data_IF_637079283974
#
_entry.id   IF_637079283974
#
_cell.length_a   1.000
_cell.length_b   1.000
_cell.length_c   1.000
_cell.angle_alpha   90.00
_cell.angle_beta   90.00
_cell.angle_gamma   90.00
#
_symmetry.space_group_name_H-M   'P 1'
#
loop_
_entity.id
_entity.type
_entity.pdbx_description
1 polymer ?
#
# COMPACT_ATOMS: atom_id res chain seq x y z
N UNK A 1 -2.33 4.92 45.45
CA UNK A 1 -3.81 5.08 44.11
C UNK A 1 -4.67 4.47 43.93
N UNK A 2 -5.12 2.58 44.49
CA UNK A 2 -5.39 2.01 44.34
C UNK A 2 -6.87 1.81 45.61
N UNK A 3 -7.46 2.79 46.25
CA UNK A 3 -8.13 2.64 47.25
C UNK A 3 -9.31 3.98 46.90
N UNK A 4 -8.99 4.86 45.96
CA UNK A 4 -9.93 6.13 45.23
C UNK A 4 -11.08 5.48 44.38
N UNK A 5 -10.23 4.00 43.78
CA UNK A 5 -11.67 3.59 42.51
C UNK A 5 -12.31 2.41 42.97
N UNK A 6 -11.54 1.82 44.64
CA UNK A 6 -13.14 1.04 44.92
C UNK A 6 -13.90 2.05 45.97
N UNK A 7 -13.93 3.25 46.22
CA UNK A 7 -15.42 3.79 46.74
C UNK A 7 -15.71 4.25 45.84
N UNK A 8 -15.00 4.64 44.49
CA UNK A 8 -16.36 4.91 43.49
C UNK A 8 -17.20 4.09 42.49
N UNK A 9 -16.76 2.90 43.02
CA UNK A 9 -18.17 1.59 42.71
C UNK A 9 -18.65 1.26 43.75
N UNK A 10 -18.50 1.41 45.50
CA UNK A 10 -18.78 1.39 46.29
C UNK A 10 -20.06 2.30 46.67
N UNK A 11 -20.11 3.27 46.12
CA UNK A 11 -20.72 4.44 46.45
C UNK A 11 -22.06 4.67 45.44
N UNK A 12 -21.88 3.55 44.64
CA UNK A 12 -23.67 3.01 43.65
C UNK A 12 -24.21 2.05 44.17
N UNK A 13 -24.24 1.14 44.97
CA UNK A 13 -24.63 0.39 45.21
C UNK A 13 -25.40 0.36 46.70
N UNK A 14 -25.12 1.03 47.30
CA UNK A 14 -25.88 1.62 48.58
C UNK A 14 -26.44 2.79 48.75
N UNK A 15 -27.70 3.39 47.99
CA UNK A 15 -28.29 3.89 47.98
C UNK A 15 -29.00 5.32 49.19
N UNK A 16 -28.44 6.30 49.41
CA UNK A 16 -29.47 6.88 50.38
C UNK A 16 -30.29 8.34 49.60
N UNK A 17 -31.52 8.32 49.12
CA UNK A 17 -32.44 9.40 49.38
C UNK A 17 -32.45 10.08 48.43
N UNK A 18 -33.55 9.79 47.99
CA UNK A 18 -34.39 11.05 47.00
C UNK A 18 -33.85 11.80 46.32
N UNK A 19 -33.95 11.66 44.96
CA UNK A 19 -33.96 12.89 44.15
C UNK A 19 -33.89 11.98 42.56
N UNK A 20 -34.90 11.92 41.55
CA UNK A 20 -34.71 11.24 40.50
C UNK A 20 -33.76 11.26 39.56
N UNK A 21 -32.89 11.01 39.36
CA UNK A 21 -31.91 11.15 38.22
C UNK A 21 -31.70 9.04 37.66
N UNK A 22 -32.35 9.24 36.74
CA UNK A 22 -32.18 7.93 35.74
C UNK A 22 -30.65 7.83 36.02
N UNK A 23 -30.17 6.46 36.15
CA UNK A 23 -28.68 6.10 35.99
C UNK A 23 -28.36 6.29 34.82
N UNK A 24 -26.87 6.60 33.97
CA UNK A 24 -27.04 6.75 32.63
C UNK A 24 -26.92 4.55 32.28
N UNK A 25 -28.03 5.10 31.70
CA UNK A 25 -28.09 3.35 30.96
C UNK A 25 -28.03 3.08 29.54
N UNK A 26 -27.07 2.18 28.95
CA UNK A 26 -27.03 1.87 27.55
C UNK A 26 -28.35 1.23 27.45
N UNK A 27 -28.68 1.57 25.97
CA UNK A 27 -29.98 0.93 25.52
C UNK A 27 -29.49 0.09 24.08
N UNK A 28 -29.32 -0.86 24.13
CA UNK A 28 -28.84 -1.39 22.93
C UNK A 28 -30.39 -1.61 21.68
N UNK A 29 -29.68 -1.19 21.02
CA UNK A 29 -30.78 -0.80 19.61
C UNK A 29 -29.87 -1.56 18.29
N UNK A 30 -31.34 -2.29 17.77
CA UNK A 30 -30.97 -2.90 16.39
C UNK A 30 -31.33 -1.58 15.52
N UNK A 31 -30.20 -1.33 14.53
CA UNK A 31 -30.10 -0.75 13.44
C UNK A 31 -31.29 -0.91 12.38
N UNK A 32 -32.20 -0.31 12.00
CA UNK A 32 -33.33 -0.29 10.79
C UNK A 32 -32.68 0.59 9.43
N UNK A 33 -31.92 1.58 9.55
CA UNK A 33 -31.63 2.53 8.19
C UNK A 33 -30.25 3.39 9.07
N UNK A 34 -29.71 4.04 8.12
CA UNK A 34 -28.26 4.78 7.89
C UNK A 34 -28.72 6.05 7.16
N UNK A 35 -28.07 7.31 7.51
CA UNK A 35 -28.01 8.41 6.23
C UNK A 35 -26.54 8.22 6.07
N UNK A 36 -26.43 8.03 5.01
CA UNK A 36 -24.82 7.96 4.38
C UNK A 36 -24.22 8.97 3.43
N UNK A 37 -25.04 9.39 2.44
CA UNK A 37 -25.18 10.52 1.53
C UNK A 37 -26.49 11.10 1.63
N UNK A 38 -26.26 12.57 0.64
CA UNK A 38 -27.19 13.20 0.29
C UNK A 38 -28.36 12.61 -0.81
N UNK A 39 -28.15 11.47 -1.63
CA UNK A 39 -29.17 10.36 -1.80
C UNK A 39 -30.38 9.92 -1.08
N UNK A 40 -30.25 9.71 0.39
CA UNK A 40 -30.94 9.32 1.00
C UNK A 40 -32.01 10.20 1.86
N UNK A 41 -33.59 9.62 1.24
CA UNK A 41 -34.44 10.20 1.99
C UNK A 41 -34.89 11.22 2.95
N UNK A 42 -33.63 11.24 4.09
CA UNK A 42 -34.14 11.71 5.41
C UNK A 42 -32.66 12.18 5.67
N UNK A 43 -32.07 12.75 4.25
CA UNK A 43 -30.70 13.43 4.52
C UNK A 43 -31.05 15.17 5.27
N UNK A 44 -32.19 15.80 4.37
CA UNK A 44 -32.82 16.72 4.91
C UNK A 44 -33.51 16.69 6.64
N UNK A 45 -33.37 15.81 6.83
CA UNK A 45 -33.77 15.19 8.33
C UNK A 45 -33.33 15.27 9.33
N UNK A 46 -32.26 15.08 8.68
CA UNK A 46 -30.93 14.44 10.09
C UNK A 46 -29.83 15.56 9.92
N UNK A 47 -30.01 16.97 9.19
CA UNK A 47 -29.03 17.86 9.44
C UNK A 47 -28.06 18.11 7.96
N UNK A 48 -28.46 17.22 6.93
CA UNK A 48 -27.60 17.34 5.83
C UNK A 48 -26.21 16.24 5.91
N UNK A 49 -25.16 17.53 5.67
CA UNK A 49 -23.82 16.66 6.01
C UNK A 49 -23.18 16.97 7.38
N UNK A 50 -23.63 17.30 8.38
CA UNK A 50 -24.04 17.23 9.78
C UNK A 50 -24.45 16.18 10.26
N UNK A 51 -25.44 15.42 9.47
CA UNK A 51 -26.18 14.11 9.96
C UNK A 51 -25.98 12.63 8.84
N UNK A 52 -24.80 13.27 9.21
CA UNK A 52 -24.09 11.46 8.55
C UNK A 52 -23.73 10.81 9.63
N UNK A 53 -24.10 9.49 8.80
CA UNK A 53 -23.92 8.43 10.09
C UNK A 53 -25.18 8.39 11.34
N UNK A 54 -26.04 9.07 11.32
CA UNK A 54 -27.61 8.92 11.60
C UNK A 54 -27.78 8.05 11.15
N UNK A 55 -28.18 7.04 12.89
CA UNK A 55 -28.94 5.37 11.99
C UNK A 55 -30.48 5.58 12.70
N UNK A 56 -31.36 5.14 12.40
CA UNK A 56 -32.71 4.79 12.61
C UNK A 56 -32.58 3.60 13.50
N UNK A 57 -33.68 3.42 14.62
CA UNK A 57 -33.34 2.13 15.20
C UNK A 57 -34.52 1.56 15.60
N UNK A 58 -34.77 0.67 16.32
CA UNK A 58 -35.22 -0.29 17.27
C UNK A 58 -34.65 -0.68 18.28
N UNK A 59 -35.74 -0.51 19.53
CA UNK A 59 -34.97 -1.15 21.09
C UNK A 59 -34.93 -2.31 20.78
N UNK A 60 -34.41 -3.44 21.54
CA UNK A 60 -34.39 -4.84 21.02
C UNK A 60 -35.76 -5.05 22.25
N UNK A 61 -35.58 -4.43 23.42
CA UNK A 61 -36.80 -5.10 23.95
C UNK A 61 -38.62 -4.90 23.29
N UNK A 62 -38.54 -3.61 22.33
CA UNK A 62 -40.02 -3.92 21.72
C UNK A 62 -39.96 -4.93 20.84
N UNK A 63 -40.61 -6.10 21.35
CA UNK A 63 -41.34 -7.01 20.31
C UNK A 63 -42.51 -6.67 19.92
N UNK A 64 -42.60 -5.51 19.36
CA UNK A 64 -43.54 -4.66 18.71
C UNK A 64 -43.62 -4.69 16.67
N UNK A 65 -44.52 -5.04 15.77
CA UNK A 65 -44.61 -4.58 14.51
C UNK A 65 -44.13 -3.46 14.01
N UNK A 66 -44.33 -2.35 14.90
CA UNK A 66 -44.47 -1.21 14.61
C UNK A 66 -43.03 -0.22 14.13
N UNK A 67 -42.42 -0.67 12.88
CA UNK A 67 -41.68 0.30 12.37
C UNK A 67 -41.77 2.02 13.05
N UNK A 68 -41.09 2.08 14.39
CA UNK A 68 -41.06 3.42 14.89
C UNK A 68 -39.90 3.87 13.93
N UNK A 69 -40.19 4.69 12.73
CA UNK A 69 -39.18 5.61 11.78
C UNK A 69 -39.01 7.13 12.25
N UNK A 70 -39.19 7.16 13.76
CA UNK A 70 -38.93 8.68 14.36
C UNK A 70 -37.61 8.53 15.51
N UNK A 71 -37.29 7.17 15.73
CA UNK A 71 -36.15 7.00 16.62
C UNK A 71 -34.31 7.05 15.76
N UNK A 72 -34.36 8.54 15.93
CA UNK A 72 -32.70 8.38 15.81
C UNK A 72 -31.69 8.36 16.97
N UNK A 73 -30.48 8.33 16.43
CA UNK A 73 -29.06 8.18 17.37
C UNK A 73 -27.67 8.52 16.32
N UNK A 74 -27.17 9.60 17.32
CA UNK A 74 -25.72 9.88 15.97
C UNK A 74 -24.21 9.56 16.54
N UNK A 75 -23.47 9.75 15.58
CA UNK A 75 -22.27 8.58 16.02
C UNK A 75 -21.59 8.96 17.29
N UNK A 76 -21.11 8.54 17.85
CA UNK A 76 -20.39 9.14 19.35
C UNK A 76 -19.10 9.60 18.92
N UNK A 77 -18.46 8.80 18.07
CA UNK A 77 -17.50 9.47 17.87
C UNK A 77 -16.77 10.06 16.27
N UNK A 78 -16.46 11.16 16.14
CA UNK A 78 -16.61 12.05 14.85
C UNK A 78 -15.33 11.84 14.14
N UNK A 79 -14.16 11.07 14.57
CA UNK A 79 -13.01 10.64 14.06
C UNK A 79 -12.99 9.59 13.95
N UNK A 80 -13.48 8.44 14.52
CA UNK A 80 -13.79 7.13 13.66
C UNK A 80 -15.40 6.77 13.63
N UNK A 81 -14.84 6.40 12.23
CA UNK A 81 -16.24 5.83 11.10
C UNK A 81 -16.02 4.52 11.17
N UNK A 82 -17.12 3.68 12.16
CA UNK A 82 -17.56 2.81 11.81
C UNK A 82 -18.66 2.58 11.96
N UNK A 83 -19.57 2.80 11.24
CA UNK A 83 -20.84 3.19 10.88
C UNK A 83 -21.62 1.49 10.80
N UNK A 84 -22.73 1.02 11.26
CA UNK A 84 -23.54 0.04 11.55
C UNK A 84 -24.22 -0.14 10.46
N UNK A 85 -24.27 -1.55 9.64
CA UNK A 85 -25.05 -1.82 8.70
C UNK A 85 -26.59 -2.17 9.47
N UNK A 86 -27.47 -2.10 8.10
CA UNK A 86 -28.92 -2.40 8.80
C UNK A 86 -29.02 -4.05 9.53
N UNK A 87 -29.62 -4.31 10.59
CA UNK A 87 -29.75 -5.38 11.46
C UNK A 87 -28.47 -5.64 12.87
N UNK A 88 -27.57 -4.97 12.42
CA UNK A 88 -26.37 -4.56 13.45
C UNK A 88 -26.93 -4.03 14.87
N UNK A 89 -26.48 -4.63 15.71
CA UNK A 89 -26.90 -3.58 17.22
C UNK A 89 -25.95 -2.82 17.35
N UNK A 90 -26.10 -1.56 18.29
CA UNK A 90 -25.62 -0.76 18.79
C UNK A 90 -26.08 -0.35 20.22
N UNK A 91 -24.69 0.44 21.09
CA UNK A 91 -25.13 0.74 22.80
C UNK A 91 -25.75 2.57 22.63
N UNK A 92 -27.09 2.58 22.92
CA UNK A 92 -27.23 3.88 22.90
C UNK A 92 -27.20 4.87 23.76
N UNK A 93 -26.74 5.85 23.99
CA UNK A 93 -26.39 6.58 25.44
C UNK A 93 -26.65 8.33 25.16
N UNK A 94 -27.34 9.05 25.95
CA UNK A 94 -27.78 10.48 25.80
C UNK A 94 -26.31 10.90 25.93
N UNK A 95 -26.51 12.54 24.96
CA UNK A 95 -25.21 13.40 25.21
C UNK A 95 -26.07 14.88 25.00
N UNK A 96 -25.35 15.65 26.25
CA UNK A 96 -26.09 17.34 25.60
C UNK A 96 -26.06 17.51 24.17
N UNK A 97 -26.57 18.37 23.75
CA UNK A 97 -26.36 19.12 22.22
C UNK A 97 -26.13 20.67 22.41
N UNK A 98 -26.03 21.45 21.20
CA UNK A 98 -25.59 22.69 21.06
C UNK A 98 -26.29 23.37 21.98
N UNK A 99 -27.55 23.33 21.94
CA UNK A 99 -28.64 23.70 22.76
C UNK A 99 -28.55 23.75 24.22
N UNK A 100 -28.37 22.23 24.54
CA UNK A 100 -28.25 22.11 25.87
C UNK A 100 -27.73 23.73 26.82
N UNK A 101 -26.02 24.94 25.89
CA UNK A 101 -26.30 25.50 26.47
C UNK A 101 -27.03 26.73 26.62
N UNK A 102 -27.81 26.88 26.27
CA UNK A 102 -28.71 27.58 26.73
C UNK A 102 -30.52 27.57 27.83
N UNK A 103 -30.66 26.07 27.10
CA UNK A 103 -32.19 25.01 28.19
C UNK A 103 -31.62 24.25 29.27
N UNK A 104 -30.33 23.80 28.92
CA UNK A 104 -29.65 22.41 29.93
C UNK A 104 -30.58 21.58 30.38
N UNK A 105 -31.33 20.78 29.07
CA UNK A 105 -32.09 19.87 29.30
C UNK A 105 -32.59 19.09 27.97
N UNK A 106 -31.60 20.02 26.43
CA UNK A 106 -31.69 19.04 25.32
C UNK A 106 -30.35 17.92 25.40
N UNK A 107 -30.97 17.01 25.40
CA UNK A 107 -30.35 15.83 25.08
C UNK A 107 -30.51 15.53 23.93
N UNK A 108 -29.38 14.47 22.78
CA UNK A 108 -29.71 13.13 21.91
C UNK A 108 -29.40 12.39 22.36
N UNK A 109 -29.53 11.30 21.27
CA UNK A 109 -29.04 9.65 21.60
C UNK A 109 -27.62 9.55 20.40
N UNK A 110 -26.96 9.15 21.18
CA UNK A 110 -25.54 8.59 20.40
C UNK A 110 -25.12 7.21 20.45
N UNK A 111 -24.75 6.95 19.02
CA UNK A 111 -24.44 5.32 19.54
C UNK A 111 -22.65 4.94 19.51
N UNK A 112 -22.33 4.19 20.05
CA UNK A 112 -21.14 3.41 19.62
C UNK A 112 -20.90 2.68 18.73
N UNK A 113 -20.09 1.86 18.48
CA UNK A 113 -19.67 0.99 16.97
C UNK A 113 -20.36 -0.52 17.32
N UNK A 114 -20.61 -0.93 15.83
CA UNK A 114 -21.43 -2.38 16.34
C UNK A 114 -21.39 -2.95 17.43
N UNK A 115 -22.38 -3.71 17.80
CA UNK A 115 -21.54 -4.85 19.03
C UNK A 115 -21.26 -6.14 18.32
N UNK A 116 -20.60 -6.03 18.70
CA UNK A 116 -19.91 -7.86 18.03
C UNK A 116 -20.43 -9.23 18.39
N UNK A 117 -22.03 -9.58 18.11
CA UNK A 117 -22.66 -10.55 18.53
C UNK A 117 -22.21 -11.77 18.26
N UNK A 118 -21.92 -11.86 16.91
CA UNK A 118 -21.35 -13.40 16.26
C UNK A 118 -20.00 -13.67 16.31
N UNK A 119 -18.82 -12.44 16.75
CA UNK A 119 -17.81 -12.76 16.58
C UNK A 119 -16.92 -12.82 15.04
N UNK A 120 -17.68 -12.30 14.33
CA UNK A 120 -17.81 -11.75 12.81
C UNK A 120 -17.39 -10.31 12.48
N UNK A 121 -15.84 -10.17 11.78
CA UNK A 121 -15.52 -9.75 11.28
C UNK A 121 -16.40 -8.79 10.03
N UNK A 122 -16.97 -9.56 9.37
CA UNK A 122 -17.73 -9.24 8.27
C UNK A 122 -19.07 -8.35 8.41
N UNK A 123 -19.71 -9.06 9.54
CA UNK A 123 -20.85 -8.29 9.74
C UNK A 123 -21.76 -8.81 11.28
N UNK A 124 -22.56 -7.82 11.88
CA UNK A 124 -22.62 -8.70 13.11
C UNK A 124 -24.50 -8.65 13.09
N UNK A 125 -25.30 -8.61 12.48
CA UNK A 125 -26.34 -8.46 12.23
C UNK A 125 -27.57 -9.79 12.81
N UNK A 126 -28.42 -9.01 13.96
CA UNK A 126 -29.17 -9.69 14.29
C UNK A 126 -30.49 -9.29 14.28
N UNK A 127 -30.98 -10.05 13.15
CA UNK A 127 -32.48 -9.43 12.43
C UNK A 127 -33.45 -9.27 13.30
N UNK A 128 -35.08 -9.18 12.71
CA UNK A 128 -36.09 -8.92 13.39
C UNK A 128 -37.13 -10.47 12.74
N UNK A 129 -36.90 -11.33 13.92
CA UNK A 129 -37.53 -13.15 13.04
C UNK A 129 -38.96 -12.91 13.35
N UNK A 130 -39.62 -11.21 13.71
CA UNK A 130 -41.08 -11.18 13.80
C UNK A 130 -41.68 -10.43 12.54
N UNK A 131 -40.38 -9.65 12.03
CA UNK A 131 -40.62 -9.33 10.82
C UNK A 131 -40.50 -9.74 8.84
N UNK A 132 -39.60 -10.67 9.17
CA UNK A 132 -39.72 -12.23 8.15
C UNK A 132 -40.88 -11.96 7.36
N UNK A 133 -40.97 -11.92 6.17
CA UNK A 133 -42.19 -12.35 5.56
C UNK A 133 -42.71 -14.19 5.52
N UNK A 134 -44.08 -14.44 5.54
CA UNK A 134 -44.30 -15.79 6.17
C UNK A 134 -43.17 -16.46 4.87
N UNK A 135 -42.76 -17.61 5.58
CA UNK A 135 -42.43 -19.10 4.42
C UNK A 135 -40.79 -18.80 4.75
N UNK A 136 -40.36 -17.86 4.97
CA UNK A 136 -38.46 -18.03 4.97
C UNK A 136 -38.05 -18.62 6.55
N UNK A 137 -37.69 -20.43 6.02
CA UNK A 137 -37.39 -21.10 7.47
C UNK A 137 -35.98 -20.52 7.24
N UNK A 138 -35.58 -19.37 8.92
CA UNK A 138 -34.61 -19.10 9.09
C UNK A 138 -33.28 -20.28 9.81
N UNK A 139 -32.38 -20.18 8.90
CA UNK A 139 -31.07 -21.28 9.18
C UNK A 139 -30.89 -20.58 9.98
N UNK A 140 -30.97 -20.27 11.24
CA UNK A 140 -30.22 -19.33 12.32
C UNK A 140 -30.77 -20.03 13.73
N UNK A 141 -31.54 -21.45 13.64
CA UNK A 141 -31.98 -22.04 14.83
C UNK A 141 -30.72 -23.38 15.12
N UNK A 142 -29.96 -23.62 14.04
CA UNK A 142 -28.60 -24.10 14.55
C UNK A 142 -27.25 -23.60 14.90
N UNK A 143 -27.94 -22.60 15.61
CA UNK A 143 -26.43 -21.38 16.36
C UNK A 143 -26.22 -21.87 17.87
N UNK A 144 -26.52 -23.08 18.19
CA UNK A 144 -26.63 -23.12 19.66
C UNK A 144 -25.02 -23.92 20.36
N UNK A 145 -24.38 -24.00 19.10
CA UNK A 145 -23.32 -24.95 19.50
C UNK A 145 -21.29 -23.92 19.09
N UNK A 146 -21.91 -23.03 18.47
CA UNK A 146 -20.39 -21.84 18.22
C UNK A 146 -20.01 -22.29 16.91
N UNK A 147 -20.81 -22.90 16.15
CA UNK A 147 -20.73 -22.54 14.61
C UNK A 147 -20.94 -21.48 13.65
N UNK A 148 -20.22 -21.14 13.24
CA UNK A 148 -20.16 -19.86 12.64
C UNK A 148 -21.35 -20.40 11.24
N UNK A 149 -22.19 -19.80 11.04
CA UNK A 149 -23.22 -19.79 9.97
C UNK A 149 -22.47 -20.04 8.48
N UNK A 150 -22.87 -21.40 7.85
CA UNK A 150 -22.58 -21.89 6.54
C UNK A 150 -23.53 -21.30 5.25
N UNK A 151 -23.27 -20.26 4.80
CA UNK A 151 -23.64 -19.76 3.87
C UNK A 151 -23.80 -20.54 2.37
N UNK A 152 -24.05 -21.84 1.95
CA UNK A 152 -24.07 -22.73 0.79
C UNK A 152 -24.51 -21.82 -0.80
N UNK A 153 -25.28 -21.27 -0.43
CA UNK A 153 -26.25 -20.25 -1.70
C UNK A 153 -25.55 -18.93 -1.78
N UNK A 154 -24.60 -18.07 -1.15
CA UNK A 154 -24.12 -16.74 -1.46
C UNK A 154 -25.70 -15.90 -1.42
N UNK A 155 -26.74 -16.24 -1.15
CA UNK A 155 -27.64 -14.99 -1.01
C UNK A 155 -27.59 -15.44 0.61
N UNK A 156 -27.89 -13.70 1.00
CA UNK A 156 -28.15 -13.28 2.60
C UNK A 156 -29.65 -12.96 1.88
N UNK A 157 -30.68 -13.54 3.28
CA UNK A 157 -32.05 -13.26 3.34
C UNK A 157 -32.28 -11.75 4.46
N UNK A 158 -31.13 -11.05 4.03
CA UNK A 158 -31.39 -10.18 5.43
C UNK A 158 -30.75 -9.29 4.75
N UNK A 159 -31.49 -7.92 4.89
CA UNK A 159 -31.04 -6.95 4.35
C UNK A 159 -29.60 -5.89 5.24
N UNK A 160 -28.81 -5.96 4.30
CA UNK A 160 -27.28 -5.29 5.05
C UNK A 160 -27.25 -3.94 4.90
N UNK A 161 -27.86 -3.32 3.99
CA UNK A 161 -27.85 -2.09 3.44
C UNK A 161 -27.74 -1.98 2.50
N UNK A 162 -27.70 -0.61 1.42
CA UNK A 162 -27.65 -1.04 -0.23
C UNK A 162 -26.49 -0.70 -0.91
N UNK A 163 -25.73 -0.37 -0.14
CA UNK A 163 -24.24 -0.99 -1.33
C UNK A 163 -23.48 -1.92 -0.33
N UNK A 164 -23.90 -2.17 0.87
CA UNK A 164 -23.09 -3.73 1.40
C UNK A 164 -23.00 -4.77 0.63
N UNK A 165 -22.38 -5.61 0.05
CA UNK A 165 -22.13 -6.99 -0.50
C UNK A 165 -21.52 -7.91 0.07
N UNK A 166 -22.54 -9.04 0.83
CA UNK A 166 -21.75 -10.01 1.66
C UNK A 166 -20.95 -10.84 1.14
N UNK A 167 -19.79 -11.35 1.52
CA UNK A 167 -18.39 -11.97 1.01
C UNK A 167 -18.27 -12.99 1.82
N UNK A 168 -19.04 -14.15 1.79
CA UNK A 168 -18.53 -15.44 2.74
C UNK A 168 -16.97 -15.92 2.69
N UNK A 169 -16.60 -15.62 1.73
CA UNK A 169 -14.94 -16.32 1.77
C UNK A 169 -13.80 -15.09 1.88
N UNK A 170 -14.58 -13.84 3.25
CA UNK A 170 -13.37 -13.72 3.41
C UNK A 170 -13.04 -13.93 5.47
N UNK A 171 -11.54 -14.27 5.11
CA UNK A 171 -11.60 -14.82 6.45
C UNK A 171 -10.71 -13.68 7.85
N UNK A 172 -10.92 -13.98 8.75
CA UNK A 172 -10.52 -13.18 9.87
C UNK A 172 -8.96 -13.55 9.93
N UNK A 173 -8.11 -12.56 10.34
CA UNK A 173 -6.72 -12.53 10.52
C UNK A 173 -6.98 -13.59 11.88
N UNK A 174 -5.71 -14.34 12.15
CA UNK A 174 -5.45 -15.46 13.08
C UNK A 174 -4.34 -14.75 14.54
N UNK A 175 -5.30 -14.07 15.56
CA UNK A 175 -4.78 -13.49 16.44
C UNK A 175 -3.47 -14.10 17.22
N UNK A 176 -2.47 -13.17 17.53
CA UNK A 176 -1.06 -14.11 18.70
C UNK A 176 -1.75 -12.91 19.99
N UNK A 177 -1.00 -13.50 20.65
CA UNK A 177 -0.84 -12.89 22.00
C UNK A 177 -0.15 -11.41 22.13
N UNK A 178 -1.08 -10.27 22.48
CA UNK A 178 -0.51 -8.93 22.21
C UNK A 178 -0.62 -8.13 20.83
N UNK A 179 -1.42 -9.30 19.90
CA UNK A 179 -1.84 -8.11 18.94
C UNK A 179 -2.64 -7.48 19.22
N UNK A 180 -2.50 -6.32 18.21
CA UNK A 180 -3.47 -4.78 18.06
C UNK A 180 -3.76 -5.25 16.55
N UNK A 181 -4.84 -5.66 16.20
CA UNK A 181 -5.61 -6.23 15.06
C UNK A 181 -6.94 -5.19 14.65
N UNK A 182 -6.70 -3.96 13.34
CA UNK A 182 -8.04 -3.75 12.85
C UNK A 182 -8.14 -4.34 11.65
N UNK A 183 -9.61 -4.47 11.42
CA UNK A 183 -10.00 -5.56 10.35
C UNK A 183 -10.83 -4.92 9.95
N UNK A 184 -10.97 -4.32 8.37
CA UNK A 184 -12.12 -4.43 7.55
C UNK A 184 -13.15 -5.69 6.73
N UNK A 185 -14.14 -5.08 6.62
CA UNK A 185 -15.36 -6.12 6.64
C UNK A 185 -14.84 -6.87 5.02
N UNK A 186 -13.86 -6.28 3.87
CA UNK A 186 -13.95 -6.81 3.02
C UNK A 186 -11.81 -7.62 3.14
N UNK A 187 -11.28 -8.06 3.86
CA UNK A 187 -9.94 -8.63 3.84
C UNK A 187 -8.94 -8.12 3.48
N UNK A 188 -9.14 -6.16 4.10
CA UNK A 188 -7.93 -5.16 4.46
C UNK A 188 -7.99 -5.36 5.63
N UNK A 189 -7.10 -5.19 6.49
CA UNK A 189 -6.27 -5.24 7.78
C UNK A 189 -5.17 -4.20 7.97
N UNK A 190 -5.11 -3.78 9.62
CA UNK A 190 -3.79 -3.40 10.00
C UNK A 190 -3.31 -4.52 11.24
N UNK A 191 -2.05 -4.91 11.16
CA UNK A 191 -1.81 -5.57 12.81
C UNK A 191 -0.71 -4.99 12.84
N UNK A 192 -0.32 -4.49 14.12
CA UNK A 192 0.95 -4.38 15.36
C UNK A 192 1.17 -5.28 15.89
N UNK A 193 2.12 -6.19 15.64
CA UNK A 193 1.84 -7.61 16.52
C UNK A 193 3.60 -7.71 16.38
N UNK A 194 3.85 -9.36 16.68
CA UNK A 194 5.71 -9.44 17.01
C UNK A 194 5.61 -11.12 16.61
N UNK A 195 6.90 -11.31 16.23
CA UNK A 195 7.34 -12.57 15.83
C UNK A 195 6.66 -13.48 17.43
N UNK A 196 6.14 -14.68 16.67
CA UNK A 196 6.21 -15.62 17.03
C UNK A 196 5.94 -16.86 17.04
N UNK A 197 7.39 -17.50 17.88
CA UNK A 197 8.13 -18.67 16.75
C UNK A 197 7.28 -19.68 16.61
N UNK A 198 7.58 -20.13 15.05
CA UNK A 198 6.85 -21.72 14.98
C UNK A 198 4.86 -21.49 14.49
N UNK A 199 4.84 -20.52 14.31
CA UNK A 199 3.66 -19.62 14.41
C UNK A 199 3.23 -19.68 13.14
N UNK A 200 3.72 -18.62 12.67
CA UNK A 200 4.10 -17.81 11.26
C UNK A 200 5.03 -17.91 10.17
N UNK A 201 4.82 -17.93 8.83
CA UNK A 201 5.77 -17.89 7.35
C UNK A 201 7.30 -16.71 7.72
N UNK A 202 6.81 -15.76 8.43
CA UNK A 202 7.91 -14.65 9.14
C UNK A 202 8.64 -14.69 10.46
N UNK A 203 8.15 -15.55 11.19
CA UNK A 203 8.61 -16.13 12.67
C UNK A 203 9.50 -16.85 12.73
N UNK A 204 9.97 -17.61 11.85
CA UNK A 204 11.00 -18.71 11.77
C UNK A 204 12.57 -17.90 12.18
N UNK A 205 12.81 -16.42 11.83
CA UNK A 205 13.83 -15.92 12.60
C UNK A 205 13.18 -14.21 13.55
N UNK A 206 14.02 -14.54 14.54
CA UNK A 206 13.96 -13.44 15.51
C UNK A 206 13.48 -13.80 17.13
N UNK A 207 13.44 -13.80 17.88
CA UNK A 207 12.99 -13.69 19.23
C UNK A 207 11.01 -13.15 19.58
N UNK A 208 10.22 -14.10 20.04
CA UNK A 208 9.44 -13.69 20.37
C UNK A 208 9.00 -12.39 21.32
N UNK A 209 8.04 -11.35 20.13
CA UNK A 209 7.75 -10.22 20.87
C UNK A 209 8.52 -9.60 19.76
N UNK A 210 9.63 -9.50 19.11
CA UNK A 210 10.51 -8.71 18.18
C UNK A 210 9.21 -7.93 17.06
N UNK A 211 8.64 -6.54 17.05
CA UNK A 211 7.97 -5.79 16.77
C UNK A 211 7.63 -6.36 14.99
N UNK A 212 6.42 -6.47 14.61
CA UNK A 212 6.24 -6.67 13.03
C UNK A 212 4.31 -5.51 13.11
N UNK A 213 5.50 -4.60 12.11
CA UNK A 213 3.32 -4.27 11.25
C UNK A 213 3.46 -4.29 10.16
N UNK A 214 2.33 -5.12 9.86
CA UNK A 214 1.66 -5.54 8.45
C UNK A 214 0.56 -4.88 8.03
N UNK A 215 0.46 -4.23 6.94
CA UNK A 215 -0.29 -3.29 5.95
C UNK A 215 -0.80 -4.06 5.21
N UNK A 216 -2.16 -4.81 5.19
CA UNK A 216 -2.76 -5.67 4.27
C UNK A 216 -3.78 -5.56 3.78
N UNK A 217 -4.33 -5.06 2.11
CA UNK A 217 -5.00 -5.03 1.33
C UNK A 217 -5.62 -5.92 0.38
N UNK A 218 -6.44 -6.91 0.91
CA UNK A 218 -6.79 -7.96 0.28
C UNK A 218 -6.15 -9.43 0.72
N UNK A 219 -6.84 -10.31 1.27
CA UNK A 219 -6.13 -11.79 1.74
C UNK A 219 -6.25 -12.45 0.21
N UNK A 220 -5.11 -13.64 0.59
CA UNK A 220 -4.90 -14.65 -0.95
C UNK A 220 -6.38 -15.14 -1.01
N UNK A 221 -6.66 -15.08 -2.57
CA UNK A 221 -7.86 -15.61 -2.41
C UNK A 221 -8.05 -16.91 -3.16
N UNK A 222 -7.13 -18.13 -2.64
CA UNK A 222 -6.92 -19.00 -2.66
C UNK A 222 -7.17 -19.85 -1.13
N UNK A 223 -7.43 -19.12 -0.29
CA UNK A 223 -8.02 -19.56 0.97
C UNK A 223 -9.40 -20.14 1.13
N UNK A 224 -10.24 -20.33 0.26
CA UNK A 224 -11.07 -20.90 -0.02
C UNK A 224 -12.47 -20.44 0.48
N UNK A 225 -13.33 -21.29 0.36
CA UNK A 225 -14.61 -20.75 0.36
C UNK A 225 -15.08 -20.31 2.11
N UNK A 226 -14.39 -21.07 3.09
CA UNK A 226 -14.29 -21.03 4.38
C UNK A 226 -14.19 -19.77 5.13
N UNK A 227 -14.69 -18.42 5.02
CA UNK A 227 -14.53 -17.54 4.93
C UNK A 227 -14.39 -17.26 6.92
N UNK A 228 -15.12 -18.28 7.59
CA UNK A 228 -14.86 -17.87 9.54
C UNK A 228 -13.09 -18.91 9.70
N UNK A 229 -12.80 -19.89 8.90
CA UNK A 229 -11.62 -20.21 9.39
C UNK A 229 -10.22 -18.97 9.45
N UNK A 230 -9.79 -18.54 10.29
CA UNK A 230 -8.67 -17.28 10.68
C UNK A 230 -7.80 -18.24 10.27
N UNK A 231 -6.98 -16.91 9.19
CA UNK A 231 -5.87 -17.52 8.02
C UNK A 231 -4.89 -16.31 8.74
N UNK A 232 -3.31 -16.39 8.22
CA UNK A 232 -2.21 -15.55 8.62
C UNK A 232 -1.87 -15.03 7.26
N UNK A 233 -1.48 -13.48 7.51
CA UNK A 233 -0.81 -13.01 6.54
C UNK A 233 0.08 -13.73 5.38
N UNK A 234 0.13 -13.87 4.38
CA UNK A 234 1.35 -13.96 3.52
C UNK A 234 1.34 -13.15 2.29
N UNK A 235 2.91 -12.80 2.55
CA UNK A 235 3.53 -11.73 1.79
C UNK A 235 3.51 -12.09 0.17
N UNK A 236 3.76 -13.35 0.22
CA UNK A 236 3.55 -13.44 -1.76
C UNK A 236 1.91 -13.79 -2.38
N UNK A 237 1.29 -14.07 -1.66
CA UNK A 237 -0.23 -14.53 -2.19
C UNK A 237 -1.32 -13.45 -1.62
N UNK A 238 -0.88 -12.93 -0.46
CA UNK A 238 -1.68 -11.65 -0.24
C UNK A 238 -1.95 -10.55 -1.47
N UNK A 239 -2.76 -9.93 -2.04
CA UNK A 239 -2.81 -9.29 -3.09
C UNK A 239 -2.02 -8.31 -2.99
N UNK A 240 -2.20 -7.08 -1.59
CA UNK A 240 -1.17 -6.17 -1.90
C UNK A 240 -0.99 -5.82 -0.07
N UNK A 241 0.45 -6.29 0.61
CA UNK A 241 0.86 -5.30 1.48
C UNK A 241 2.33 -4.71 1.48
N UNK A 242 2.24 -4.06 2.98
CA UNK A 242 3.63 -3.38 3.21
C UNK A 242 3.95 -4.44 4.51
N UNK A 243 5.39 -4.56 4.61
CA UNK A 243 5.85 -5.33 5.56
C UNK A 243 6.86 -4.35 6.70
N UNK A 244 6.80 -4.21 7.58
CA UNK A 244 7.79 -3.26 8.43
C UNK A 244 8.27 -4.43 9.54
N UNK A 245 9.50 -4.53 9.50
CA UNK A 245 9.79 -6.03 10.19
C UNK A 245 11.36 -5.09 10.96
N UNK A 246 11.54 -5.85 12.15
CA UNK A 246 12.54 -5.34 13.11
C UNK A 246 13.34 -6.28 13.15
N UNK A 247 13.76 -7.80 13.23
CA UNK A 247 14.34 -8.72 12.76
C UNK A 247 13.82 -9.83 12.21
N UNK A 248 13.01 -10.11 11.59
CA UNK A 248 12.00 -11.07 10.76
C UNK A 248 13.01 -11.22 9.57
N UNK A 249 13.15 -12.52 9.18
CA UNK A 249 13.47 -12.77 7.60
C UNK A 249 11.78 -13.16 6.95
N UNK A 250 11.40 -12.36 5.75
CA UNK A 250 10.34 -12.92 4.91
C UNK A 250 10.87 -13.76 4.02
N UNK A 251 10.14 -14.65 3.81
CA UNK A 251 10.41 -15.52 2.25
C UNK A 251 9.91 -14.81 1.23
N UNK A 252 9.83 -13.57 0.94
CA UNK A 252 9.47 -12.92 -0.47
C UNK A 252 10.28 -13.56 -1.46
N UNK A 253 9.38 -13.94 -2.35
CA UNK A 253 10.15 -14.42 -4.04
C UNK A 253 9.99 -13.32 -4.97
N UNK A 254 11.17 -12.93 -5.23
CA UNK A 254 11.90 -12.06 -5.47
C UNK A 254 11.41 -12.24 -6.90
N UNK A 255 10.52 -11.21 -8.02
CA UNK A 255 10.19 -11.09 -9.02
C UNK A 255 11.29 -11.14 -10.51
N UNK A 256 12.64 -10.49 -9.71
CA UNK A 256 13.87 -10.41 -10.08
C UNK A 256 14.89 -10.61 -9.81
N UNK A 257 15.89 -11.64 -9.81
CA UNK A 257 17.61 -11.55 -9.15
C UNK A 257 18.43 -11.12 -9.59
N UNK A 258 18.19 -10.82 -10.48
CA UNK A 258 19.05 -10.03 -11.67
C UNK A 258 20.23 -8.72 -10.65
N UNK A 259 21.17 -9.37 -10.66
CA UNK A 259 21.86 -8.49 -9.61
C UNK A 259 23.87 -8.44 -10.98
N UNK A 260 23.42 -8.85 -12.44
CA UNK A 260 25.21 -8.91 -12.30
C UNK A 260 25.53 -7.65 -12.92
N UNK A 261 25.29 -6.17 -12.44
CA UNK A 261 25.91 -5.53 -12.18
C UNK A 261 26.49 -5.13 -10.66
N UNK A 262 26.66 -6.54 -10.11
CA UNK A 262 27.17 -6.23 -8.95
C UNK A 262 28.28 -6.87 -8.86
N UNK A 263 29.76 -6.47 -8.28
CA UNK A 263 30.88 -7.42 -7.80
C UNK A 263 30.21 -7.94 -6.85
N UNK A 264 29.75 -7.82 -5.61
CA UNK A 264 29.57 -8.17 -4.26
C UNK A 264 27.54 -8.00 -4.33
N UNK A 265 27.04 -8.97 -4.23
CA UNK A 265 25.29 -8.50 -4.33
C UNK A 265 24.91 -8.58 -2.90
N UNK A 266 23.92 -7.67 -3.00
CA UNK A 266 23.39 -7.75 -1.43
C UNK A 266 22.55 -8.86 -0.98
N UNK A 267 22.50 -9.06 0.24
CA UNK A 267 21.51 -10.91 0.39
C UNK A 267 20.12 -10.50 -0.30
N UNK A 268 20.00 -11.61 -0.59
CA UNK A 268 18.49 -11.96 -1.29
C UNK A 268 17.76 -11.44 -0.72
N UNK A 269 15.85 -11.17 -1.16
CA UNK A 269 14.82 -10.94 -0.25
C UNK A 269 14.27 -11.54 0.60
N UNK A 270 14.66 -12.92 0.43
CA UNK A 270 14.27 -14.17 1.67
C UNK A 270 15.19 -14.46 2.35
N UNK A 271 16.65 -14.23 1.87
CA UNK A 271 17.30 -14.08 3.37
C UNK A 271 17.97 -13.52 4.09
N UNK A 272 17.76 -12.16 3.76
CA UNK A 272 17.99 -10.72 5.09
C UNK A 272 16.91 -10.88 5.84
N UNK A 273 17.91 -10.80 6.95
CA UNK A 273 16.86 -10.75 8.28
C UNK A 273 17.18 -9.89 9.08
N UNK A 274 16.63 -8.83 9.63
CA UNK A 274 16.62 -7.61 10.04
C UNK A 274 15.87 -6.41 9.99
N UNK A 275 15.79 -5.24 10.11
CA UNK A 275 14.83 -4.41 9.70
C UNK A 275 14.83 -3.81 8.46
N UNK A 276 13.94 -3.77 7.97
CA UNK A 276 13.51 -3.65 6.43
C UNK A 276 12.20 -3.17 6.30
N UNK A 277 11.59 -2.50 5.37
CA UNK A 277 10.46 -2.02 4.96
C UNK A 277 10.11 -2.73 3.45
N UNK A 278 9.17 -3.58 2.96
CA UNK A 278 8.82 -4.37 2.27
C UNK A 278 7.16 -3.90 1.61
N UNK A 279 7.04 -3.76 0.36
CA UNK A 279 6.67 -3.10 -0.49
C UNK A 279 5.44 -4.75 -1.45
N UNK A 280 4.83 -4.91 -1.15
CA UNK A 280 4.20 -6.45 -2.43
C UNK A 280 3.08 -5.77 -3.37
N UNK A 281 2.99 -5.66 -4.37
CA UNK A 281 1.91 -5.67 -4.81
C UNK A 281 1.89 -5.96 -6.75
N UNK A 282 0.65 -6.22 -7.55
CA UNK A 282 1.01 -6.67 -8.87
C UNK A 282 1.65 -5.02 -9.72
N UNK A 283 1.29 -4.09 -9.06
CA UNK A 283 1.77 -2.82 -9.89
C UNK A 283 2.15 -1.89 -8.16
N UNK A 284 3.06 -1.60 -8.68
CA UNK A 284 3.97 -0.22 -7.53
C UNK A 284 3.82 0.79 -8.19
N UNK A 285 3.18 2.31 -7.64
CA UNK A 285 3.36 3.49 -8.62
C UNK A 285 3.97 4.71 -7.70
N UNK A 286 5.29 5.36 -7.93
CA UNK A 286 5.47 5.94 -7.00
C UNK A 286 5.59 7.76 -7.70
N UNK A 287 4.71 8.79 -7.28
CA UNK A 287 3.97 9.71 -8.21
C UNK A 287 4.36 11.61 -7.39
N UNK A 288 4.93 11.89 -7.74
CA UNK A 288 5.32 13.21 -6.94
C UNK A 288 4.59 14.01 -7.79
N UNK A 289 3.62 15.18 -7.28
CA UNK A 289 2.90 16.08 -8.19
C UNK A 289 3.39 17.76 -8.61
N UNK A 290 4.11 17.91 -7.46
CA UNK A 290 4.96 19.20 -7.55
C UNK A 290 6.47 19.72 -7.41
N UNK A 291 7.14 18.39 -6.80
CA UNK A 291 8.24 18.10 -6.41
C UNK A 291 8.89 16.71 -6.93
N UNK A 292 10.23 16.88 -6.14
CA UNK A 292 11.30 15.68 -6.31
C UNK A 292 10.61 14.25 -6.00
N UNK A 293 10.88 12.96 -6.72
CA UNK A 293 11.14 11.70 -6.12
C UNK A 293 12.21 11.68 -5.28
N UNK A 294 13.32 11.41 -4.35
CA UNK A 294 14.15 11.20 -3.96
C UNK A 294 14.93 10.19 -3.54
N UNK A 295 15.67 8.95 -3.79
CA UNK A 295 16.06 7.79 -3.72
C UNK A 295 17.55 8.08 -3.30
N UNK A 296 17.79 7.10 -2.29
CA UNK A 296 19.16 7.11 -1.59
C UNK A 296 19.61 6.17 -0.62
N UNK A 297 20.63 5.37 -0.72
CA UNK A 297 21.47 4.48 0.43
C UNK A 297 22.85 4.23 0.83
N UNK A 298 23.03 4.04 1.65
CA UNK A 298 24.30 4.36 2.29
C UNK A 298 25.06 3.26 1.70
N UNK A 299 24.82 2.42 0.62
CA UNK A 299 26.03 1.12 0.03
C UNK A 299 25.30 1.65 -1.58
N UNK A 300 24.49 0.97 -2.24
CA UNK A 300 23.77 1.09 -3.43
C UNK A 300 21.93 1.28 -3.53
N UNK A 301 22.05 1.82 -4.66
CA UNK A 301 20.61 1.96 -5.62
C UNK A 301 20.36 0.98 -6.79
N UNK A 302 19.82 -0.49 -6.12
CA UNK A 302 19.59 -1.05 -8.00
C UNK A 302 18.69 -0.65 -8.13
N UNK A 303 18.69 -0.97 -9.81
CA UNK A 303 17.15 -1.29 -10.77
C UNK A 303 17.70 -2.44 -11.86
N UNK A 304 16.34 -2.92 -11.33
CA UNK A 304 16.17 -4.38 -12.10
C UNK A 304 14.87 -4.80 -12.50
N UNK A 305 14.67 -4.77 -13.91
CA UNK A 305 13.78 -5.54 -14.77
C UNK A 305 13.78 -6.82 -15.82
N UNK A 306 12.99 -7.97 -15.55
CA UNK A 306 13.27 -9.03 -16.56
C UNK A 306 13.39 -8.83 -17.70
N UNK A 307 12.68 -7.73 -18.12
CA UNK A 307 12.28 -6.88 -19.45
C UNK A 307 12.86 -5.86 -20.33
N UNK A 308 12.38 -4.79 -19.08
CA UNK A 308 13.23 -3.17 -19.44
C UNK A 308 13.59 -2.24 -18.37
N UNK A 309 14.39 -1.63 -18.48
CA UNK A 309 14.56 -0.48 -17.81
C UNK A 309 14.58 0.83 -18.68
N UNK A 310 13.25 1.66 -18.71
CA UNK A 310 12.85 2.78 -19.21
C UNK A 310 12.83 4.22 -18.14
N UNK A 311 13.39 4.91 -19.59
CA UNK A 311 14.05 6.49 -18.52
C UNK A 311 13.66 7.79 -19.81
N UNK A 312 12.60 7.85 -19.77
CA UNK A 312 12.16 9.10 -20.39
C UNK A 312 11.87 10.62 -19.83
N UNK A 313 13.11 11.41 -20.57
CA UNK A 313 12.83 12.54 -19.81
C UNK A 313 13.81 13.62 -21.40
N UNK A 314 13.75 14.79 -21.08
CA UNK A 314 14.22 15.41 -22.29
C UNK A 314 15.83 15.81 -21.60
N UNK A 315 16.04 15.57 -20.39
CA UNK A 315 17.70 15.82 -20.40
C UNK A 315 17.92 14.31 -19.10
N UNK A 316 18.76 13.36 -19.27
CA UNK A 316 19.43 12.31 -18.34
C UNK A 316 20.86 12.65 -18.09
N UNK A 317 21.01 13.22 -16.84
CA UNK A 317 22.36 13.63 -16.25
C UNK A 317 22.80 12.31 -15.32
N UNK A 318 23.95 12.04 -15.21
CA UNK A 318 24.42 10.98 -14.76
C UNK A 318 26.09 11.89 -14.40
N UNK A 319 26.18 11.96 -12.99
CA UNK A 319 27.43 12.39 -12.47
C UNK A 319 27.93 11.34 -11.68
N UNK A 320 29.32 10.51 -12.34
CA UNK A 320 29.75 9.33 -11.77
C UNK A 320 31.35 9.50 -12.27
N UNK A 321 32.30 9.57 -11.27
CA UNK A 321 33.63 8.63 -11.31
C UNK A 321 33.80 7.85 -12.67
N UNK A 322 33.10 6.98 -12.37
CA UNK A 322 33.59 6.14 -13.93
C UNK A 322 31.80 5.17 -14.28
N UNK A 323 31.60 5.60 -15.15
CA UNK A 323 30.16 4.81 -16.11
C UNK A 323 30.70 3.94 -16.67
N UNK A 324 30.23 2.99 -16.80
CA UNK A 324 30.25 1.22 -17.33
C UNK A 324 28.84 0.87 -18.00
N UNK A 325 28.85 0.84 -19.38
CA UNK A 325 28.43 0.53 -20.35
C UNK A 325 28.00 -1.03 -20.66
N UNK A 326 27.09 -2.23 -20.98
CA UNK A 326 27.30 -3.33 -21.27
C UNK A 326 27.76 -4.26 -20.40
N UNK A 327 28.74 -3.70 -19.32
CA UNK A 327 29.19 -4.75 -18.28
C UNK A 327 29.61 -4.21 -17.16
N UNK A 328 29.47 -4.56 -15.92
CA UNK A 328 30.29 -4.06 -15.14
C UNK A 328 31.97 -4.46 -15.30
N UNK A 329 32.19 -4.92 -16.16
CA UNK A 329 33.96 -5.36 -16.24
C UNK A 329 34.32 -4.34 -17.53
N UNK A 330 33.63 -3.31 -18.03
CA UNK A 330 33.56 -3.10 -19.44
C UNK A 330 35.24 -1.97 -19.53
N UNK A 331 35.79 -1.93 -20.23
CA UNK A 331 37.48 -1.49 -20.49
C UNK A 331 37.30 -0.36 -21.46
N UNK A 332 36.78 -0.88 -22.75
CA UNK A 332 37.03 0.29 -23.73
C UNK A 332 36.53 1.30 -23.74
N UNK A 333 37.36 2.83 -23.51
CA UNK A 333 36.99 4.27 -23.36
C UNK A 333 35.56 4.49 -24.73
N UNK A 334 34.61 5.32 -23.61
CA UNK A 334 34.02 5.95 -25.58
C UNK A 334 35.19 7.26 -25.85
N UNK A 335 34.44 7.53 -27.32
CA UNK A 335 35.08 8.75 -27.68
C UNK A 335 34.00 9.97 -27.62
N UNK A 336 35.16 11.16 -27.47
CA UNK A 336 34.27 12.80 -28.10
C UNK A 336 34.05 12.43 -29.50
N UNK A 337 32.90 12.54 -29.36
CA UNK A 337 32.17 12.29 -31.33
C UNK A 337 32.89 13.27 -32.08
N UNK A 338 32.54 14.62 -32.01
CA UNK A 338 32.23 15.49 -33.06
C UNK A 338 33.27 15.67 -32.77
N UNK A 339 34.40 15.59 -31.94
CA UNK A 339 36.04 15.65 -32.32
C UNK A 339 36.73 15.10 -32.51
N UNK A 340 36.06 13.42 -32.63
CA UNK A 340 36.57 12.38 -33.92
C UNK A 340 36.09 12.77 -34.94
N UNK A 341 35.41 13.58 -35.28
CA UNK A 341 34.76 13.86 -37.21
C UNK A 341 35.40 15.05 -37.22
N UNK A 342 35.84 16.05 -36.51
CA UNK A 342 36.90 16.70 -37.15
C UNK A 342 38.21 15.86 -37.16
N UNK A 343 38.81 15.30 -36.34
CA UNK A 343 40.09 14.93 -36.56
C UNK A 343 40.14 13.51 -37.86
N UNK A 344 39.28 12.90 -38.51
CA UNK A 344 38.85 12.36 -39.42
C UNK A 344 39.05 12.76 -40.64
N UNK A 345 38.16 13.93 -40.55
CA UNK A 345 38.08 15.04 -41.53
C UNK A 345 39.51 15.82 -41.99
N UNK A 346 39.98 16.05 -40.61
CA UNK A 346 41.72 16.50 -41.05
C UNK A 346 42.82 15.44 -42.04
N UNK A 347 42.38 14.28 -41.40
CA UNK A 347 42.97 12.84 -41.85
C UNK A 347 42.84 12.76 -43.23
N UNK A 348 41.34 12.88 -43.58
CA UNK A 348 40.92 12.37 -45.12
C UNK A 348 41.24 14.05 -46.12
N UNK A 349 41.00 15.49 -45.15
CA UNK A 349 41.44 16.32 -45.88
C UNK A 349 43.00 16.52 -46.55
N UNK A 350 44.39 16.00 -45.99
CA UNK A 350 45.63 15.69 -45.71
C UNK A 350 45.81 14.52 -46.90
N UNK A 351 44.50 13.46 -47.09
CA UNK A 351 45.19 12.03 -48.28
C UNK A 351 44.35 12.82 -48.99
N UNK A 352 43.75 13.74 -49.45
CA UNK A 352 42.97 13.99 -50.56
C UNK A 352 44.17 15.05 -51.09
N UNK A 353 44.67 15.77 -50.48
CA UNK A 353 45.75 16.80 -51.11
C UNK A 353 46.76 15.62 -51.58
N UNK A 354 47.26 15.00 -50.78
CA UNK A 354 48.41 14.19 -51.82
C UNK A 354 48.07 13.69 -52.30
N UNK A 355 46.63 12.89 -53.01
CA UNK A 355 46.48 12.59 -53.81
C UNK A 355 46.30 13.65 -55.26
N UNK A 356 45.58 14.46 -54.41
CA UNK A 356 45.71 16.03 -55.85
C UNK A 356 46.87 16.12 -56.61
N UNK A 357 47.98 16.69 -55.26
CA UNK A 357 49.28 16.33 -55.77
C UNK A 357 49.63 15.14 -56.85
N UNK A 358 49.62 14.26 -56.36
CA UNK A 358 49.92 12.70 -57.14
C UNK A 358 49.22 12.85 -58.82
N UNK A 359 47.77 13.30 -58.68
CA UNK A 359 46.88 13.54 -59.94
C UNK A 359 48.03 13.89 -60.83
N UNK A 360 48.06 15.45 -59.99
CA UNK A 360 48.94 16.19 -61.36
C UNK A 360 49.88 15.95 -61.50
N UNK A 361 50.78 14.94 -61.84
CA UNK A 361 52.12 14.51 -62.39
C UNK A 361 52.01 13.60 -63.09
N UNK A 362 50.88 13.25 -63.85
CA UNK A 362 50.56 12.58 -64.90
C UNK A 362 50.40 13.45 -65.87
N UNK A 363 50.36 14.84 -66.07
CA UNK A 363 50.50 16.03 -66.96
C UNK A 363 51.94 16.48 -67.37
N UNK A 364 52.72 16.15 -66.33
CA UNK A 364 54.15 16.57 -66.91
C UNK A 364 55.00 16.19 -67.95
N UNK A 365 56.27 16.56 -68.24
CA UNK A 365 56.69 16.25 -69.61
C UNK A 365 57.94 14.83 -69.08
N UNK A 366 58.28 14.21 -69.39
CA UNK A 366 59.20 13.15 -69.30
C UNK A 366 60.52 14.11 -68.96
N UNK A 367 60.82 13.90 -67.22
CA UNK A 367 62.09 14.18 -67.19
C UNK A 367 61.90 15.73 -66.37
N UNK A 368 60.96 15.87 -66.31
CA UNK A 368 60.72 17.48 -65.23
C UNK A 368 60.47 16.58 -63.39
N UNK A 369 60.81 17.79 -63.01
CA UNK A 369 61.30 17.52 -61.65
C UNK A 369 59.93 17.29 -60.36
N UNK A 370 59.65 16.29 -59.75
CA UNK A 370 58.18 16.10 -58.80
C UNK A 370 58.85 17.00 -57.27
N UNK A 371 59.21 18.01 -57.14
CA UNK A 371 59.48 19.15 -56.33
C UNK A 371 58.32 18.92 -55.28
N UNK A 372 57.37 19.44 -55.96
CA UNK A 372 55.70 19.63 -55.26
C UNK A 372 55.50 18.50 -54.41
N UNK A 373 55.61 17.47 -54.68
CA UNK A 373 54.55 15.99 -54.43
C UNK A 373 56.24 15.63 -53.13
N UNK A 374 57.51 16.12 -53.32
CA UNK A 374 58.31 15.79 -52.21
C UNK A 374 57.60 16.83 -50.88
N UNK A 375 57.53 17.92 -51.02
CA UNK A 375 57.42 19.23 -49.94
C UNK A 375 55.94 18.34 -49.50
N UNK A 376 55.22 18.47 -50.08
CA UNK A 376 54.02 17.69 -49.64
C UNK A 376 53.86 16.39 -48.92
N UNK A 377 54.45 15.60 -49.42
CA UNK A 377 54.72 14.63 -48.61
C UNK A 377 55.10 14.54 -46.96
N UNK A 378 56.44 15.73 -47.25
CA UNK A 378 57.35 15.99 -45.67
C UNK A 378 56.11 16.46 -44.76
N UNK A 379 55.05 17.74 -45.29
CA UNK A 379 54.34 18.24 -44.93
C UNK A 379 52.79 16.73 -44.30
N UNK A 380 52.45 16.62 -44.85
CA UNK A 380 51.26 15.73 -44.64
C UNK A 380 52.04 14.35 -43.51
N UNK A 381 52.91 14.01 -43.87
CA UNK A 381 53.61 13.03 -42.41
C UNK A 381 53.86 14.04 -41.06
N UNK A 382 54.15 14.73 -40.69
CA UNK A 382 54.07 15.62 -39.80
C UNK A 382 52.76 15.88 -39.27
N UNK A 383 51.86 16.14 -40.02
CA UNK A 383 50.31 16.41 -39.38
C UNK A 383 49.96 14.81 -39.89
N UNK A 384 49.73 13.74 -40.57
CA UNK A 384 49.49 12.33 -39.48
C UNK A 384 49.85 12.17 -38.68
N UNK A 385 51.81 12.28 -38.14
CA UNK A 385 52.21 11.93 -36.65
C UNK A 385 51.57 12.81 -35.99
N UNK A 386 50.78 14.02 -36.05
CA UNK A 386 50.14 15.30 -34.84
C UNK A 386 48.59 14.94 -34.57
N UNK A 387 47.89 14.21 -35.81
CA UNK A 387 46.77 13.51 -35.52
C UNK A 387 46.33 12.35 -35.30
N UNK A 388 47.70 11.14 -35.55
CA UNK A 388 48.05 9.92 -34.61
C UNK A 388 48.02 10.52 -33.10
N UNK A 389 48.89 11.36 -32.57
CA UNK A 389 48.96 11.57 -31.00
C UNK A 389 47.57 12.18 -30.28
N UNK A 390 46.85 13.04 -31.49
CA UNK A 390 45.58 13.02 -30.40
C UNK A 390 44.56 11.98 -30.30
N UNK A 391 44.11 10.96 -31.28
CA UNK A 391 43.77 10.21 -30.92
C UNK A 391 43.36 9.39 -29.99
N UNK A 392 44.55 9.20 -29.05
CA UNK A 392 44.25 8.82 -27.92
C UNK A 392 43.80 9.63 -26.83
N UNK A 393 43.66 11.44 -26.94
CA UNK A 393 43.32 12.18 -26.14
C UNK A 393 41.70 12.45 -26.09
N UNK A 394 40.83 12.18 -27.24
CA UNK A 394 39.85 12.05 -27.48
C UNK A 394 39.11 10.62 -26.97
N UNK A 395 40.18 9.64 -25.89
CA UNK A 395 39.45 8.68 -25.47
C UNK A 395 38.52 9.56 -24.21
N UNK A 396 37.48 8.92 -23.27
CA UNK A 396 36.85 9.53 -22.14
C UNK A 396 37.31 8.75 -21.12
N UNK A 397 38.27 9.53 -19.88
CA UNK A 397 38.73 8.42 -18.67
C UNK A 397 37.91 7.76 -18.51
N UNK A 398 36.14 8.24 -17.90
CA UNK A 398 35.62 7.69 -17.20
C UNK A 398 34.51 6.95 -17.71
N UNK A 399 33.90 7.15 -18.94
CA UNK A 399 32.99 6.15 -19.35
C UNK A 399 33.40 4.79 -20.33
N UNK A 400 33.26 3.97 -19.93
CA UNK A 400 33.61 2.73 -20.95
C UNK A 400 32.44 1.82 -21.23
N UNK A 401 32.96 1.09 -22.24
CA UNK A 401 31.91 0.22 -22.83
C UNK A 401 32.60 -1.59 -22.77
N UNK A 402 31.88 -2.11 -23.56
CA UNK A 402 32.48 -3.46 -23.93
C UNK A 402 32.39 -3.49 -25.33
#
# INVERSE_FOLDING_TARGET
MAEGLLNYFNQQINSPGGGGGSSPSFIPARVYDIVLDETHPRFDEVGQWNGIGTIFYQTIDAMTNASSSENKAKPALANLKNYPLTNEVVYLFALPTPESQTSGQDNTLYYLNPANIWNSQHHNALPNILLTPDGQQPDYEETEAGVVRRVTDGSTEIELGETFVEKTNINPLLPFEGDVIHEGRWGNSIRFGSTVNGKTNWSETGENGDPITIIRNGEDPNNGDEGWVPVVENINSDLSSIWMTSTQQTLLEAASSLNNSYSTPPDTLDQYAGSQIIINSDRVVLNSKTDHIMLSSAKSVSLSALESINIDTKEHIIDANNIKLGSKDATEPLMLGDKTVDLLGNILDELSSVMGQLSGLVSLPPGAPFVPLNAQAIQSQIKLNLYKNQLRTLLSKQNKTV
#
